data_IF_153774037342
#
_entry.id   IF_153774037342
#
_cell.length_a   1.000
_cell.length_b   1.000
_cell.length_c   1.000
_cell.angle_alpha   90.00
_cell.angle_beta   90.00
_cell.angle_gamma   90.00
#
_symmetry.space_group_name_H-M   'P 1'
#
loop_
_entity.id
_entity.type
_entity.pdbx_description
1 polymer ?
#
# COMPACT_ATOMS: atom_id res chain seq x y z
N UNK A 1 -2.68 10.37 7.44
CA UNK A 1 -3.91 10.97 7.55
C UNK A 1 -4.08 10.04 6.21
N UNK A 2 -5.32 8.82 6.29
CA UNK A 2 -5.36 8.14 5.09
C UNK A 2 -6.95 8.13 4.57
N UNK A 3 -6.62 8.74 3.60
CA UNK A 3 -8.08 9.60 2.61
C UNK A 3 -8.56 8.55 2.16
N UNK A 4 -9.57 7.74 1.30
CA UNK A 4 -10.44 7.27 0.60
C UNK A 4 -11.30 7.74 -0.18
N UNK A 5 -10.86 8.08 -1.93
CA UNK A 5 -12.10 8.42 -2.62
C UNK A 5 -12.38 7.54 -3.17
N UNK A 6 -13.83 7.63 -4.08
CA UNK A 6 -15.07 6.49 -4.51
C UNK A 6 -14.22 5.88 -6.37
N UNK A 7 -13.20 7.13 -6.72
CA UNK A 7 -12.38 7.35 -8.16
C UNK A 7 -11.30 8.49 -8.23
N UNK A 8 -10.49 8.05 -9.06
CA UNK A 8 -9.61 8.98 -9.31
C UNK A 8 -10.54 10.22 -9.74
N UNK A 9 -10.99 10.13 -10.30
CA UNK A 9 -12.41 11.49 -10.88
C UNK A 9 -12.63 12.40 -9.62
N UNK A 10 -13.15 11.30 -8.58
CA UNK A 10 -14.17 12.27 -7.31
C UNK A 10 -12.52 12.44 -6.55
N UNK A 11 -11.43 12.34 -6.91
CA UNK A 11 -9.99 12.61 -6.09
C UNK A 11 -9.56 13.78 -6.80
N UNK A 12 -9.84 13.88 -7.78
CA UNK A 12 -9.00 14.77 -8.68
C UNK A 12 -9.79 15.99 -8.53
N UNK A 13 -11.41 16.19 -8.27
CA UNK A 13 -12.17 17.67 -7.88
C UNK A 13 -11.67 17.79 -6.95
N UNK A 14 -10.84 17.87 -6.07
CA UNK A 14 -10.04 18.28 -4.56
C UNK A 14 -8.76 18.68 -4.49
N UNK A 15 -7.93 17.59 -5.54
CA UNK A 15 -6.05 17.73 -5.43
C UNK A 15 -5.80 17.69 -6.58
N UNK A 16 -5.59 18.61 -6.74
CA UNK A 16 -4.68 18.13 -8.00
C UNK A 16 -3.64 17.50 -8.34
N UNK A 17 -2.46 17.07 -9.43
CA UNK A 17 -1.63 15.98 -9.72
C UNK A 17 -0.29 16.74 -8.59
N UNK A 18 -0.19 17.97 -8.60
CA UNK A 18 1.01 18.32 -7.47
C UNK A 18 0.61 18.53 -6.28
N UNK A 19 -0.36 17.68 -5.83
CA UNK A 19 -0.70 17.99 -4.15
C UNK A 19 -1.35 18.89 -3.69
N UNK A 20 -1.93 20.11 -4.35
CA UNK A 20 -2.52 21.59 -4.46
C UNK A 20 -3.85 21.52 -4.25
N UNK A 21 -4.59 22.06 -2.97
CA UNK A 21 -6.22 22.04 -3.44
C UNK A 21 -6.69 23.25 -4.59
N UNK A 22 -7.99 22.14 -5.43
CA UNK A 22 -8.41 22.92 -6.31
C UNK A 22 -9.57 24.00 -5.63
N UNK A 23 -9.98 25.24 -6.97
CA UNK A 23 -10.52 25.74 -6.13
C UNK A 23 -11.97 25.41 -6.15
N UNK A 24 -12.50 24.41 -6.09
CA UNK A 24 -13.45 23.45 -5.46
C UNK A 24 -12.93 22.61 -4.35
N UNK A 25 -12.13 22.34 -3.82
CA UNK A 25 -11.83 22.28 -2.83
C UNK A 25 -11.69 23.21 -1.32
N UNK A 26 -10.99 24.38 -2.11
CA UNK A 26 -10.79 25.49 -1.10
C UNK A 26 -12.68 26.23 -0.73
N UNK A 27 -13.48 26.36 -2.39
CA UNK A 27 -14.47 26.76 -1.60
C UNK A 27 -15.46 25.91 -0.97
N UNK A 28 -15.57 24.60 -0.81
CA UNK A 28 -16.04 23.52 -0.27
C UNK A 28 -15.50 23.55 1.59
N UNK A 29 -14.44 24.32 1.41
CA UNK A 29 -13.77 24.41 3.00
C UNK A 29 -14.42 25.78 3.79
N UNK A 30 -13.73 26.88 2.61
CA UNK A 30 -14.80 28.07 3.32
C UNK A 30 -16.14 28.11 4.10
N UNK A 31 -16.93 27.05 3.00
CA UNK A 31 -18.62 26.36 3.49
C UNK A 31 -18.46 26.02 4.90
N UNK A 32 -17.52 25.19 5.56
CA UNK A 32 -17.58 25.02 6.47
C UNK A 32 -16.54 25.20 7.64
N UNK A 33 -16.58 26.50 8.04
CA UNK A 33 -15.60 27.30 9.21
C UNK A 33 -16.13 26.30 10.63
N UNK A 34 -16.96 25.68 10.53
CA UNK A 34 -16.87 24.33 11.95
C UNK A 34 -15.77 23.55 11.40
N UNK A 35 -15.61 23.12 10.42
CA UNK A 35 -14.61 21.87 10.03
C UNK A 35 -13.51 22.60 10.42
N UNK A 36 -13.17 23.82 9.85
CA UNK A 36 -11.97 24.49 9.66
C UNK A 36 -11.42 24.57 11.64
N UNK A 37 -12.25 24.85 12.33
CA UNK A 37 -11.72 25.29 13.54
C UNK A 37 -11.01 23.55 14.31
N UNK A 38 -11.76 22.60 14.24
CA UNK A 38 -11.16 21.15 14.80
C UNK A 38 -10.34 20.94 13.90
N UNK A 39 -9.85 21.48 12.66
CA UNK A 39 -8.28 20.82 11.59
C UNK A 39 -7.61 22.22 12.56
N UNK A 40 -7.72 23.08 12.57
CA UNK A 40 -6.96 24.14 13.10
C UNK A 40 -6.43 23.69 14.90
N UNK A 41 -7.83 22.79 15.39
CA UNK A 41 -7.52 22.04 17.31
C UNK A 41 -6.59 20.48 16.73
N UNK A 42 -6.89 20.51 15.93
CA UNK A 42 -6.07 19.21 15.25
C UNK A 42 -4.32 19.71 15.00
N UNK A 43 -4.49 20.16 14.59
CA UNK A 43 -2.97 21.26 14.14
C UNK A 43 -1.77 21.52 15.42
N UNK A 44 -2.72 21.33 16.96
CA UNK A 44 -2.05 21.32 18.02
C UNK A 44 -1.75 20.10 18.26
N UNK A 45 -2.19 19.06 18.20
CA UNK A 45 -2.38 18.03 18.69
C UNK A 45 -0.97 16.62 17.91
N UNK A 46 -0.89 17.32 16.37
CA UNK A 46 0.09 16.55 15.48
C UNK A 46 1.42 17.87 15.56
N UNK A 47 2.32 17.87 15.33
CA UNK A 47 2.78 18.74 14.78
C UNK A 47 2.81 18.08 12.65
N UNK A 48 2.06 19.44 11.80
CA UNK A 48 2.01 19.50 10.68
C UNK A 48 3.21 20.00 10.85
N UNK A 49 4.32 19.61 10.90
CA UNK A 49 5.93 20.02 10.73
C UNK A 49 6.07 20.20 9.34
N UNK A 50 6.56 21.35 8.86
CA UNK A 50 6.72 21.94 7.59
C UNK A 50 8.03 21.48 7.17
N UNK A 51 7.89 19.71 7.19
CA UNK A 51 8.43 18.98 6.04
C UNK A 51 7.89 18.90 4.59
N UNK A 52 8.15 19.18 3.95
CA UNK A 52 7.53 18.63 2.42
C UNK A 52 6.88 17.67 2.46
N UNK A 53 5.16 18.03 2.96
CA UNK A 53 4.48 17.33 2.73
C UNK A 53 4.56 16.30 1.31
N UNK A 54 5.00 14.72 1.82
CA UNK A 54 5.43 13.94 1.35
C UNK A 54 3.91 13.20 0.63
N UNK A 55 3.71 13.72 -0.90
CA UNK A 55 2.25 13.72 -1.61
C UNK A 55 2.69 12.50 -2.43
N UNK A 56 2.28 11.58 -2.99
CA UNK A 56 2.54 10.19 -3.66
C UNK A 56 1.09 9.61 -3.98
N UNK A 57 0.85 9.86 -5.43
CA UNK A 57 -0.08 8.64 -6.19
C UNK A 57 0.70 7.74 -6.56
N UNK A 58 -0.76 6.19 -6.46
CA UNK A 58 -0.27 4.95 -6.82
C UNK A 58 -1.06 4.71 -7.47
N UNK A 59 -0.75 4.22 -8.42
CA UNK A 59 -1.98 2.92 -9.33
C UNK A 59 -1.15 1.54 -9.01
N UNK A 60 -1.95 1.21 -9.42
CA UNK A 60 -2.07 -0.60 -9.48
C UNK A 60 -1.26 -0.71 -11.05
N UNK A 61 -0.01 -1.51 -11.05
CA UNK A 61 0.41 -1.85 -11.71
C UNK A 61 0.51 -3.49 -12.55
N UNK A 62 0.67 -4.34 -11.30
CA UNK A 62 0.33 -5.55 -11.27
C UNK A 62 -0.51 -6.13 -9.65
N UNK A 63 -1.40 -7.31 -10.21
CA UNK A 63 -2.04 -7.88 -9.69
C UNK A 63 -1.70 -9.44 -9.40
N UNK A 64 -1.35 -10.05 -8.20
CA UNK A 64 -1.36 -11.72 -8.37
C UNK A 64 -2.72 -11.66 -8.24
N UNK A 65 -2.38 -13.15 -9.02
CA UNK A 65 -4.08 -13.59 -8.82
C UNK A 65 -4.12 -14.75 -7.55
N UNK A 66 -3.30 -14.95 -7.22
CA UNK A 66 -2.94 -16.64 -6.32
C UNK A 66 -2.81 -16.12 -4.90
N UNK A 67 -4.33 -15.44 -4.44
CA UNK A 67 -4.64 -15.07 -3.17
C UNK A 67 -5.48 -15.96 -2.95
N UNK A 68 -5.68 -16.60 -1.71
CA UNK A 68 -6.76 -16.70 -1.15
C UNK A 68 -7.68 -15.41 0.25
N UNK A 69 -7.03 -14.03 0.21
CA UNK A 69 -7.61 -13.24 0.93
C UNK A 69 -8.91 -12.77 -0.35
N UNK A 70 -10.30 -12.95 0.74
CA UNK A 70 -11.67 -12.79 0.04
C UNK A 70 -11.47 -11.71 -0.14
N UNK A 71 -11.93 -11.23 -1.65
CA UNK A 71 -12.41 -9.78 -2.42
C UNK A 71 -13.46 -9.21 -1.78
N UNK A 72 -13.19 -7.66 -1.27
CA UNK A 72 -14.35 -6.73 -0.79
C UNK A 72 -13.95 -5.96 0.13
N UNK A 73 -14.64 -4.70 0.54
CA UNK A 73 -14.22 -3.71 1.16
C UNK A 73 -13.73 -4.73 2.79
N UNK A 74 -12.98 -3.78 3.56
CA UNK A 74 -12.85 -3.44 4.94
C UNK A 74 -14.29 -3.64 6.01
N UNK A 75 -14.71 -2.34 5.06
CA UNK A 75 -15.95 -2.29 5.63
C UNK A 75 -17.33 -3.66 5.48
N UNK A 76 -17.99 -3.36 6.42
CA UNK A 76 -19.27 -4.13 6.47
C UNK A 76 -20.24 -3.74 6.93
N UNK A 77 -21.55 -3.83 6.05
CA UNK A 77 -23.01 -2.84 5.95
C UNK A 77 -23.90 -3.67 7.43
N UNK A 78 -23.39 -5.00 7.38
CA UNK A 78 -23.92 -5.52 8.72
C UNK A 78 -22.94 -5.64 9.69
N UNK A 79 -24.01 -6.44 11.07
CA UNK A 79 -23.74 -6.65 12.53
C UNK A 79 -22.99 -7.70 12.61
N UNK A 80 -22.09 -7.78 11.36
CA UNK A 80 -20.61 -8.56 11.44
C UNK A 80 -19.30 -8.34 12.06
N UNK A 81 -18.40 -9.28 12.63
CA UNK A 81 -17.60 -8.28 13.68
C UNK A 81 -16.25 -7.98 12.28
N UNK A 82 -15.95 -7.07 13.04
CA UNK A 82 -15.14 -5.87 12.21
C UNK A 82 -14.33 -6.63 11.29
N UNK A 83 -14.06 -6.78 9.90
CA UNK A 83 -12.83 -7.08 9.55
C UNK A 83 -11.22 -6.33 9.55
N UNK A 84 -10.71 -6.43 10.70
CA UNK A 84 -9.46 -5.80 10.90
C UNK A 84 -8.68 -6.40 9.56
N UNK A 85 -7.89 -5.53 8.66
CA UNK A 85 -7.62 -5.84 7.69
C UNK A 85 -5.81 -5.00 8.05
N UNK A 86 -5.03 -5.62 8.34
CA UNK A 86 -3.55 -5.23 7.82
C UNK A 86 -3.15 -5.06 6.48
N UNK A 87 -2.72 -3.68 6.30
CA UNK A 87 -1.88 -2.76 5.32
C UNK A 87 -0.44 -2.73 5.36
N UNK A 88 0.02 -3.03 4.64
CA UNK A 88 1.47 -2.90 4.59
C UNK A 88 1.96 -2.26 3.37
N UNK A 89 3.16 -1.21 3.66
CA UNK A 89 3.81 -0.68 1.96
C UNK A 89 5.49 -1.00 2.10
N UNK A 90 5.71 -1.31 1.19
CA UNK A 90 7.42 -1.78 1.35
C UNK A 90 7.29 -0.95 -0.17
N UNK A 91 8.52 0.39 0.39
CA UNK A 91 9.22 0.98 -1.33
C UNK A 91 10.30 0.44 -2.27
N UNK A 92 10.61 0.47 -2.72
CA UNK A 92 11.19 -0.14 -4.05
C UNK A 92 11.88 0.53 -4.42
N UNK A 93 13.08 0.78 -4.69
CA UNK A 93 14.46 1.33 -5.33
C UNK A 93 15.07 -0.26 -6.69
N UNK A 94 14.73 1.19 -7.75
CA UNK A 94 15.08 0.41 -8.89
C UNK A 94 16.86 0.10 -9.10
N UNK A 95 17.24 -1.23 -9.54
CA UNK A 95 18.75 -1.46 -9.56
C UNK A 95 19.18 -0.40 -10.66
N UNK A 96 20.84 0.01 -10.36
CA UNK A 96 21.67 0.67 -11.88
C UNK A 96 21.23 -0.13 -12.32
N UNK A 97 20.90 0.78 -14.12
CA UNK A 97 20.76 0.59 -15.54
C UNK A 97 19.49 0.15 -15.99
N UNK A 98 18.69 -0.56 -14.60
CA UNK A 98 17.23 -0.51 -14.45
C UNK A 98 16.39 0.43 -15.38
N UNK A 99 15.42 0.24 -16.33
CA UNK A 99 14.62 1.09 -16.38
C UNK A 99 12.95 1.12 -16.00
N UNK A 100 12.60 2.11 -15.64
CA UNK A 100 11.20 1.82 -15.25
C UNK A 100 10.22 0.79 -16.33
N UNK A 101 10.29 1.16 -18.03
CA UNK A 101 9.80 0.39 -19.14
C UNK A 101 10.22 -1.12 -18.77
N UNK A 102 11.60 -1.59 -18.14
CA UNK A 102 12.03 -2.99 -18.37
C UNK A 102 11.35 -3.64 -16.52
N UNK A 103 11.52 -2.63 -16.13
CA UNK A 103 10.62 -3.37 -14.79
C UNK A 103 8.88 -3.58 -14.83
N UNK A 104 8.25 -2.59 -15.47
CA UNK A 104 6.86 -2.91 -15.65
C UNK A 104 6.54 -3.68 -16.18
N UNK A 105 7.44 -4.13 -17.39
CA UNK A 105 7.28 -5.22 -18.29
C UNK A 105 7.33 -6.38 -17.61
N UNK A 106 8.20 -6.96 -16.84
CA UNK A 106 8.88 -7.17 -16.29
C UNK A 106 7.76 -8.55 -14.56
N UNK A 107 7.40 -7.22 -14.10
CA UNK A 107 6.09 -7.25 -12.89
C UNK A 107 5.17 -7.52 -13.78
N UNK A 108 4.51 -6.82 -15.09
CA UNK A 108 3.03 -7.29 -15.26
C UNK A 108 3.18 -9.03 -15.92
N UNK A 109 4.19 -9.30 -16.87
CA UNK A 109 4.62 -9.98 -17.16
C UNK A 109 4.49 -11.38 -16.19
N UNK A 110 5.13 -11.30 -15.00
CA UNK A 110 5.58 -12.46 -13.99
C UNK A 110 4.93 -12.67 -13.03
N UNK A 111 4.54 -11.00 -11.94
CA UNK A 111 3.70 -11.31 -11.16
C UNK A 111 2.34 -12.57 -11.08
N UNK A 112 2.18 -13.42 -11.59
CA UNK A 112 1.40 -14.14 -11.54
C UNK A 112 2.16 -15.45 -11.30
N UNK A 113 3.41 -15.37 -11.33
CA UNK A 113 4.37 -16.47 -10.94
C UNK A 113 4.43 -16.84 -9.11
N UNK A 114 4.08 -15.65 -8.80
CA UNK A 114 3.92 -15.62 -7.10
C UNK A 114 3.14 -16.51 -6.53
N UNK A 115 2.94 -16.76 -5.33
CA UNK A 115 2.05 -17.34 -4.99
C UNK A 115 2.01 -16.46 -3.30
N UNK A 116 0.14 -15.95 -2.59
CA UNK A 116 0.66 -15.24 -1.43
C UNK A 116 0.50 -16.19 -0.87
N UNK A 117 0.99 -15.67 0.95
CA UNK A 117 0.44 -16.50 1.60
C UNK A 117 -0.73 -16.63 1.80
N UNK A 118 -1.71 -17.68 2.72
CA UNK A 118 -2.84 -17.81 3.02
C UNK A 118 -3.34 -16.52 3.22
N UNK A 119 -4.52 -16.17 3.41
CA UNK A 119 -5.11 -14.55 4.02
C UNK A 119 -4.22 -13.36 3.53
N UNK A 120 -3.22 -13.83 2.48
CA UNK A 120 -2.93 -12.33 2.16
C UNK A 120 -2.74 -11.89 0.53
N UNK A 121 -2.65 -10.87 0.43
CA UNK A 121 -2.79 -10.54 -1.08
C UNK A 121 -1.99 -9.29 -1.56
N UNK A 122 -0.94 -9.47 -2.13
CA UNK A 122 -0.20 -8.95 -2.77
C UNK A 122 -0.44 -7.70 -4.14
N UNK A 123 -0.32 -6.54 -4.01
CA UNK A 123 -0.23 -5.69 -5.14
C UNK A 123 1.13 -4.81 -5.52
N UNK A 124 1.36 -4.68 -6.75
CA UNK A 124 2.65 -3.92 -7.34
C UNK A 124 1.87 -3.13 -7.65
N UNK A 125 2.55 -1.69 -7.15
CA UNK A 125 1.99 -0.49 -7.09
C UNK A 125 3.01 0.41 -7.93
N UNK A 126 3.08 1.23 -9.02
CA UNK A 126 3.72 2.40 -9.62
C UNK A 126 3.24 3.63 -9.55
N UNK A 127 3.98 4.46 -8.65
CA UNK A 127 3.99 5.72 -7.99
C UNK A 127 3.82 7.28 -9.67
N UNK A 128 2.46 7.33 -9.88
CA UNK A 128 1.63 8.40 -10.42
C UNK A 128 1.93 9.86 -10.46
N UNK A 129 2.31 10.34 -9.25
CA UNK A 129 2.20 11.67 -9.43
C UNK A 129 3.23 12.21 -7.76
N UNK A 130 3.54 13.33 -7.06
CA UNK A 130 4.20 13.76 -6.49
C UNK A 130 5.30 13.62 -6.65
N UNK A 131 5.94 13.71 -5.16
CA UNK A 131 7.56 13.00 -4.99
C UNK A 131 8.24 11.80 -5.07
N UNK A 132 7.04 10.88 -5.14
CA UNK A 132 7.48 9.57 -5.60
C UNK A 132 7.40 8.86 -6.99
N UNK A 133 7.07 10.08 -7.99
CA UNK A 133 6.78 9.64 -9.51
C UNK A 133 7.56 8.84 -10.04
N UNK A 134 7.43 7.49 -10.78
CA UNK A 134 8.22 6.17 -11.02
C UNK A 134 9.11 5.81 -9.93
N UNK A 135 8.49 5.75 -8.58
CA UNK A 135 8.98 4.67 -7.77
C UNK A 135 7.98 3.63 -7.56
N UNK A 136 8.34 2.56 -6.92
CA UNK A 136 7.39 1.53 -6.77
C UNK A 136 7.28 1.03 -5.31
N UNK A 137 6.16 0.22 -4.92
CA UNK A 137 5.83 -0.17 -3.64
C UNK A 137 5.11 -1.41 -4.10
N UNK A 138 5.31 -2.44 -2.93
CA UNK A 138 4.48 -3.52 -2.92
C UNK A 138 3.82 -3.06 -1.23
N UNK A 139 2.50 -3.10 -1.94
CA UNK A 139 1.15 -3.53 -0.52
C UNK A 139 0.57 -4.79 -0.68
N UNK A 140 0.91 -5.14 0.48
CA UNK A 140 0.21 -6.07 1.33
C UNK A 140 -0.95 -6.28 1.77
N UNK A 141 -2.05 -6.66 1.61
CA UNK A 141 -3.34 -6.81 2.36
C UNK A 141 -3.55 -8.02 2.82
N UNK A 142 -3.50 -8.03 4.15
CA UNK A 142 -3.40 -9.40 4.95
C UNK A 142 -5.01 -9.17 6.02
N UNK A 143 -5.53 -10.36 6.24
CA UNK A 143 -6.81 -10.76 6.57
C UNK A 143 -6.66 -10.73 8.07
N UNK A 144 -5.65 -10.36 9.04
CA UNK A 144 -5.15 -10.18 10.16
C UNK A 144 -4.06 -9.25 10.50
N UNK A 145 -3.74 -9.51 11.54
CA UNK A 145 -2.48 -9.05 12.62
C UNK A 145 -2.04 -10.80 12.92
N UNK A 146 -2.71 -11.68 13.10
CA UNK A 146 -2.52 -12.79 13.49
C UNK A 146 -2.09 -13.98 12.30
N UNK A 147 -2.43 -13.26 11.28
CA UNK A 147 -2.00 -13.75 10.11
C UNK A 147 -0.60 -13.57 9.66
N UNK A 148 -0.45 -12.26 9.86
CA UNK A 148 0.82 -11.71 9.90
C UNK A 148 2.16 -12.20 10.79
N UNK A 149 1.72 -12.08 11.83
CA UNK A 149 2.34 -13.20 12.93
C UNK A 149 2.76 -14.81 12.93
N UNK A 150 1.60 -15.15 12.02
CA UNK A 150 1.73 -16.57 11.96
C UNK A 150 2.77 -17.13 10.81
N UNK A 151 3.49 -15.78 9.84
CA UNK A 151 4.34 -16.01 8.98
C UNK A 151 5.54 -15.41 9.32
N UNK A 152 5.80 -13.99 9.97
CA UNK A 152 6.65 -12.99 10.08
C UNK A 152 6.19 -12.36 11.32
N UNK A 153 6.71 -12.93 12.91
CA UNK A 153 6.23 -12.37 13.56
C UNK A 153 6.69 -11.13 14.43
N UNK A 154 7.90 -11.10 13.92
CA UNK A 154 9.03 -9.85 13.84
C UNK A 154 9.64 -9.83 12.54
N UNK A 155 10.30 -8.31 12.50
CA UNK A 155 11.42 -8.19 11.32
C UNK A 155 12.45 -9.20 11.27
N UNK A 156 12.69 -9.74 9.99
CA UNK A 156 13.86 -10.54 9.61
C UNK A 156 13.36 -12.09 10.45
N UNK A 157 12.17 -11.87 11.11
CA UNK A 157 12.01 -13.47 11.78
C UNK A 157 10.49 -14.23 10.73
N UNK A 158 11.34 -15.48 10.26
CA UNK A 158 10.88 -16.55 9.54
C UNK A 158 9.69 -17.58 10.28
N UNK A 159 8.66 -18.11 10.16
CA UNK A 159 8.09 -18.99 11.02
C UNK A 159 8.84 -20.10 10.10
N UNK A 160 8.49 -21.59 11.32
CA UNK A 160 8.48 -23.04 10.20
C UNK A 160 7.42 -22.84 9.08
N UNK A 161 6.08 -22.92 9.31
CA UNK A 161 5.25 -22.09 8.46
C UNK A 161 5.90 -21.63 6.98
N UNK A 162 6.10 -20.42 7.39
CA UNK A 162 7.11 -19.57 6.56
C UNK A 162 7.84 -20.33 5.57
N UNK A 163 8.34 -21.04 6.16
CA UNK A 163 9.78 -22.00 5.33
C UNK A 163 8.94 -23.02 4.63
N UNK A 164 8.10 -23.67 5.23
CA UNK A 164 7.35 -24.94 4.40
C UNK A 164 6.67 -24.54 3.56
N UNK A 165 5.88 -23.10 3.40
CA UNK A 165 5.52 -22.28 2.53
C UNK A 165 5.95 -22.61 0.91
N UNK A 166 7.33 -21.57 1.43
CA UNK A 166 8.69 -21.66 0.52
C UNK A 166 9.01 -22.41 -0.30
N UNK A 167 9.41 -23.66 1.01
CA UNK A 167 9.49 -24.93 0.03
C UNK A 167 9.16 -25.42 -1.03
N UNK A 168 7.25 -25.19 -0.89
CA UNK A 168 6.27 -25.61 -1.67
C UNK A 168 5.98 -24.86 -2.55
N UNK A 169 6.46 -23.59 -2.60
CA UNK A 169 6.62 -22.51 -3.65
C UNK A 169 7.66 -21.99 -4.49
N UNK A 170 8.76 -23.26 -5.06
CA UNK A 170 9.96 -22.58 -5.10
C UNK A 170 9.98 -22.04 -6.63
N UNK A 171 8.73 -21.64 -7.59
CA UNK A 171 8.52 -20.59 -8.69
C UNK A 171 8.37 -19.45 -8.35
N UNK A 172 8.21 -19.03 -7.13
CA UNK A 172 8.18 -17.75 -6.13
C UNK A 172 9.35 -17.27 -6.11
N UNK A 173 10.04 -18.35 -5.32
CA UNK A 173 11.41 -18.16 -5.10
C UNK A 173 11.97 -17.69 -6.55
N UNK A 174 12.27 -18.32 -7.23
CA UNK A 174 12.93 -18.01 -8.53
C UNK A 174 12.58 -16.96 -8.97
N UNK A 175 11.10 -16.66 -9.42
CA UNK A 175 10.75 -14.91 -9.50
C UNK A 175 11.65 -13.64 -8.65
N UNK A 176 11.42 -14.12 -7.25
CA UNK A 176 11.93 -13.10 -6.56
C UNK A 176 13.52 -12.82 -6.36
N UNK A 177 14.08 -13.99 -6.83
CA UNK A 177 15.45 -13.99 -7.53
C UNK A 177 16.29 -13.44 -8.72
N UNK A 178 14.97 -13.56 -9.56
CA UNK A 178 14.73 -12.53 -11.09
C UNK A 178 14.18 -11.17 -10.52
N UNK A 179 13.46 -10.78 -9.41
CA UNK A 179 13.08 -9.49 -9.02
C UNK A 179 14.63 -8.64 -8.75
N UNK A 180 15.48 -9.52 -7.42
CA UNK A 180 16.54 -8.65 -6.97
C UNK A 180 17.64 -8.35 -8.04
N UNK A 181 17.59 -8.98 -9.16
CA UNK A 181 18.59 -8.40 -10.33
C UNK A 181 17.98 -6.75 -10.66
N UNK A 182 16.66 -6.61 -10.79
CA UNK A 182 15.93 -5.35 -11.16
C UNK A 182 16.02 -4.66 -10.32
N UNK A 183 15.14 -4.70 -9.25
CA UNK A 183 14.98 -3.92 -8.09
C UNK A 183 15.45 -4.29 -6.17
N UNK A 184 15.20 -3.58 -5.64
CA UNK A 184 15.49 -3.84 -3.80
C UNK A 184 13.86 -4.90 -3.72
N UNK A 185 13.93 -5.84 -2.72
CA UNK A 185 13.08 -6.73 -2.40
C UNK A 185 12.07 -6.04 -1.14
N UNK A 186 10.94 -6.09 -0.99
CA UNK A 186 10.68 -6.19 0.69
C UNK A 186 11.83 -6.50 1.65
N UNK A 187 11.93 -5.39 2.07
CA UNK A 187 13.03 -5.77 3.87
C UNK A 187 14.36 -5.82 3.06
N UNK A 188 14.69 -5.26 1.95
CA UNK A 188 16.25 -5.20 1.59
C UNK A 188 16.38 -3.13 2.12
N UNK A 189 17.46 -2.94 2.59
CA UNK A 189 17.85 -2.11 3.34
C UNK A 189 16.92 -0.44 3.19
N UNK A 190 15.55 -0.63 3.99
CA UNK A 190 15.02 0.46 3.49
C UNK A 190 14.14 1.19 4.23
N UNK A 191 13.65 2.35 3.84
CA UNK A 191 13.07 3.29 4.82
C UNK A 191 11.91 2.27 5.41
N UNK A 192 11.81 2.14 7.07
CA UNK A 192 10.80 1.56 7.77
C UNK A 192 9.32 1.13 6.76
N UNK A 193 9.08 -0.02 7.04
CA UNK A 193 7.48 0.09 6.58
C UNK A 193 6.50 -0.20 7.69
N UNK A 194 6.17 0.96 7.87
CA UNK A 194 4.82 0.76 8.44
C UNK A 194 3.48 0.36 7.81
N UNK A 195 3.02 -0.79 8.95
CA UNK A 195 1.74 -1.28 8.80
C UNK A 195 0.63 -0.55 9.77
N UNK A 196 -0.78 -0.65 8.77
CA UNK A 196 -1.58 0.27 9.09
C UNK A 196 -2.91 -0.89 9.32
N UNK A 197 -3.43 -1.25 10.21
CA UNK A 197 -4.78 -2.04 11.01
C UNK A 197 -5.96 -1.04 10.55
N UNK A 198 -6.71 -0.91 9.41
CA UNK A 198 -7.68 -1.13 8.98
C UNK A 198 -8.82 -1.53 9.25
N UNK A 199 -9.82 -1.50 10.46
CA UNK A 199 -10.93 -1.67 10.80
C UNK A 199 -12.65 -0.86 10.14
N UNK A 200 -13.48 -1.13 9.77
CA UNK A 200 -14.81 -0.39 9.58
C UNK A 200 -16.11 -0.99 9.54
N UNK A 201 -17.02 -0.74 10.44
CA UNK A 201 -18.18 -0.82 10.86
C UNK A 201 -18.86 -0.06 10.40
N UNK A 202 -20.25 0.30 10.22
CA UNK A 202 -21.38 1.16 10.11
C UNK A 202 -21.94 1.27 11.76
N UNK A 203 -21.39 2.53 12.20
CA UNK A 203 -22.07 2.42 13.56
C UNK A 203 -23.60 3.15 13.00
#
# INVERSE_FOLDING_TARGET
MLYQAPSQAEYDRFITPTGALTAEAIAFWQQRPEACAVLEEWKNFATYGELPTLFSTFSLLAENCHSSLPPGPNFQLDAQPAVARVVGFHHLALRAGVTAADFDRFMIENVARIDDYPGWKFHMLKGTGGNRREQYAVMLVLESLDSLNSFHPAMNVSTEKSLTFVKNHQESERMYDEWRTMASFSGAPQMYTDYLTIAGNVD
#
